data_IF_610847113855
#
_entry.id   IF_610847113855
#
_cell.length_a   1.000
_cell.length_b   1.000
_cell.length_c   1.000
_cell.angle_alpha   90.00
_cell.angle_beta   90.00
_cell.angle_gamma   90.00
#
_symmetry.space_group_name_H-M   'P 1'
#
loop_
_entity.id
_entity.type
_entity.pdbx_description
1 polymer ?
#
# COMPACT_ATOMS: atom_id res chain seq x y z
N UNK A 1 4.31 -16.23 37.41
CA UNK A 1 4.79 -16.89 35.87
C UNK A 1 3.90 -15.90 35.25
N UNK A 2 4.84 -15.20 34.36
CA UNK A 2 4.69 -14.32 33.00
C UNK A 2 3.75 -15.14 31.94
N UNK A 3 2.18 -14.96 31.79
CA UNK A 3 1.66 -15.83 31.14
C UNK A 3 2.39 -15.45 29.73
N UNK A 4 2.72 -16.64 28.77
CA UNK A 4 3.28 -16.18 27.17
C UNK A 4 2.09 -16.31 26.78
N UNK A 5 1.13 -15.09 26.21
CA UNK A 5 0.92 -14.77 24.79
C UNK A 5 1.39 -14.30 23.65
N UNK A 6 0.44 -14.43 22.58
CA UNK A 6 0.88 -14.06 20.72
C UNK A 6 0.43 -13.08 21.22
N UNK A 7 1.26 -12.17 20.56
CA UNK A 7 0.79 -10.49 21.03
C UNK A 7 1.30 -9.75 19.84
N UNK A 8 1.26 -8.36 19.49
CA UNK A 8 1.93 -7.46 18.97
C UNK A 8 2.73 -6.75 19.78
N UNK A 9 4.24 -6.64 19.30
CA UNK A 9 4.80 -5.41 20.02
C UNK A 9 4.58 -3.76 19.19
N UNK A 10 4.33 -3.31 19.85
CA UNK A 10 3.83 -1.92 18.79
C UNK A 10 4.77 -0.99 18.91
N UNK A 11 5.11 -0.15 18.10
CA UNK A 11 5.80 1.43 18.50
C UNK A 11 4.68 2.06 17.11
N UNK A 12 4.17 3.48 17.98
CA UNK A 12 3.18 4.44 17.00
C UNK A 12 4.31 5.27 16.27
N UNK A 13 4.05 6.29 15.51
CA UNK A 13 4.65 6.92 14.53
C UNK A 13 5.38 7.81 15.57
N UNK A 14 5.30 8.62 16.68
CA UNK A 14 5.64 9.34 17.97
C UNK A 14 6.90 8.79 18.39
N UNK A 15 7.06 7.08 18.35
CA UNK A 15 7.72 6.57 19.04
C UNK A 15 7.38 5.48 20.72
N UNK A 16 5.87 6.11 21.01
CA UNK A 16 5.43 5.47 22.54
C UNK A 16 5.33 3.78 21.86
N UNK A 17 5.78 3.08 22.70
CA UNK A 17 5.57 1.61 23.19
C UNK A 17 4.90 1.15 23.24
N UNK A 18 4.31 0.03 23.28
CA UNK A 18 2.48 -0.74 24.35
C UNK A 18 3.06 -2.29 23.24
N UNK A 19 2.34 -3.43 23.76
CA UNK A 19 1.72 -4.40 23.60
C UNK A 19 -0.20 -4.63 23.38
N UNK A 20 0.19 -5.06 22.29
CA UNK A 20 -1.41 -6.14 22.02
C UNK A 20 -1.90 -7.09 21.95
N UNK A 21 -2.42 -7.85 23.23
CA UNK A 21 -2.63 -9.31 23.45
C UNK A 21 -3.34 -9.75 21.51
N UNK A 22 -3.00 -10.71 21.26
CA UNK A 22 -3.65 -11.40 20.27
C UNK A 22 -5.04 -12.35 21.21
N UNK A 23 -6.49 -12.16 20.56
CA UNK A 23 -7.17 -13.25 20.85
C UNK A 23 -7.04 -14.33 20.05
N UNK A 24 -7.97 -15.30 20.54
CA UNK A 24 -8.12 -16.96 19.76
C UNK A 24 -9.18 -15.36 18.64
N UNK A 25 -9.26 -15.93 17.23
CA UNK A 25 -10.10 -16.14 16.21
C UNK A 25 -9.49 -14.42 15.17
N UNK A 26 -10.10 -13.61 15.36
CA UNK A 26 -9.95 -12.70 14.22
C UNK A 26 -9.84 -11.45 15.21
N UNK A 27 -8.75 -10.44 14.68
CA UNK A 27 -8.40 -9.36 15.24
C UNK A 27 -8.56 -8.04 13.70
N UNK A 28 -9.70 -7.03 14.09
CA UNK A 28 -9.50 -5.77 12.86
C UNK A 28 -8.47 -5.10 13.35
N UNK A 29 -7.39 -4.65 12.75
CA UNK A 29 -6.68 -3.31 13.25
C UNK A 29 -7.12 -2.25 11.71
N UNK A 30 -6.89 -1.04 12.72
CA UNK A 30 -7.35 0.14 12.08
C UNK A 30 -7.40 0.90 13.31
N UNK A 31 -8.64 2.32 12.18
CA UNK A 31 -8.54 3.74 12.76
C UNK A 31 -9.92 3.25 13.57
N UNK A 32 -10.56 3.87 14.50
CA UNK A 32 -11.32 4.14 15.74
C UNK A 32 -12.47 5.01 14.70
N UNK A 33 -13.46 4.81 14.23
CA UNK A 33 -14.91 5.51 13.60
C UNK A 33 -16.04 5.59 14.72
N UNK A 34 -16.75 6.61 14.96
CA UNK A 34 -18.30 7.13 15.27
C UNK A 34 -19.20 5.74 14.98
N UNK A 35 -18.99 5.06 14.12
CA UNK A 35 -19.98 3.86 13.46
C UNK A 35 -19.24 2.41 14.13
N UNK A 36 -18.04 2.35 14.41
CA UNK A 36 -17.54 1.11 15.21
C UNK A 36 -15.96 1.06 15.05
N UNK A 37 -15.28 0.14 16.60
CA UNK A 37 -14.07 0.76 16.61
C UNK A 37 -13.31 -0.75 16.08
N UNK A 38 -12.22 -0.80 15.17
CA UNK A 38 -11.78 -2.51 15.06
C UNK A 38 -11.56 -2.98 16.82
N UNK A 39 -10.67 -3.85 17.14
CA UNK A 39 -10.56 -4.86 17.94
C UNK A 39 -8.95 -4.10 18.25
N UNK A 40 -8.49 -3.73 17.41
CA UNK A 40 -7.22 -3.25 17.78
C UNK A 40 -7.17 -1.56 16.83
N UNK A 41 -6.95 -0.88 17.79
CA UNK A 41 -7.03 0.74 17.32
C UNK A 41 -5.95 1.27 17.26
N UNK A 42 -5.28 1.87 16.00
CA UNK A 42 -4.68 2.42 16.02
C UNK A 42 -4.04 4.16 15.99
N UNK A 43 -4.12 4.89 17.06
CA UNK A 43 -4.54 5.96 17.50
C UNK A 43 -3.42 6.59 18.49
N UNK A 44 -2.50 7.74 17.88
CA UNK A 44 -3.82 8.85 16.86
C UNK A 44 -2.99 8.33 15.60
N UNK A 45 -4.36 9.10 14.53
CA UNK A 45 -4.15 8.88 12.99
C UNK A 45 -4.26 10.56 12.57
N UNK A 46 -4.36 11.77 12.98
CA UNK A 46 -4.49 13.06 12.58
C UNK A 46 -4.54 13.12 11.31
N UNK A 47 -4.00 12.64 10.33
CA UNK A 47 -4.05 12.76 9.00
C UNK A 47 -5.14 11.26 8.18
N UNK A 48 -5.59 10.60 8.89
CA UNK A 48 -6.77 9.88 8.41
C UNK A 48 -5.64 8.98 7.51
N UNK A 49 -4.17 8.31 7.58
CA UNK A 49 -3.56 7.47 7.15
C UNK A 49 -4.14 6.14 7.08
N UNK A 50 -4.58 5.69 8.27
CA UNK A 50 -4.99 4.48 8.51
C UNK A 50 -6.63 4.27 8.30
N UNK A 51 -6.72 3.27 7.43
CA UNK A 51 -8.36 3.16 6.90
C UNK A 51 -8.90 2.21 8.22
N UNK A 52 -10.42 2.19 8.25
CA UNK A 52 -11.37 2.18 9.17
C UNK A 52 -10.99 0.81 9.78
N UNK A 53 -10.76 -0.46 8.90
CA UNK A 53 -10.39 -1.64 8.63
C UNK A 53 -8.96 -1.84 7.92
N UNK A 54 -8.04 -1.65 8.37
CA UNK A 54 -6.83 -1.79 7.70
C UNK A 54 -6.32 -2.98 6.97
N UNK A 55 -6.03 -3.85 7.97
CA UNK A 55 -5.63 -5.51 7.96
C UNK A 55 -6.45 -5.95 9.36
N UNK A 56 -6.13 -7.23 8.61
CA UNK A 56 -7.08 -8.30 9.83
C UNK A 56 -6.00 -9.23 9.73
N UNK A 57 -6.22 -9.52 11.17
CA UNK A 57 -5.05 -10.85 11.61
C UNK A 57 -5.79 -12.10 12.34
N UNK A 58 -5.45 -13.43 11.52
CA UNK A 58 -6.72 -14.08 12.38
C UNK A 58 -6.07 -15.19 12.16
N UNK A 59 -6.39 -16.08 13.65
CA UNK A 59 -5.50 -17.60 13.69
C UNK A 59 -6.58 -18.47 13.42
N UNK A 60 -5.85 -19.62 12.12
CA UNK A 60 -6.74 -20.50 11.66
C UNK A 60 -6.02 -21.67 11.69
N UNK A 61 -6.24 -22.60 11.97
CA UNK A 61 -5.61 -23.84 12.12
C UNK A 61 -4.25 -24.15 12.25
N UNK A 62 -4.13 -23.43 13.78
CA UNK A 62 -2.63 -23.19 14.12
C UNK A 62 -1.77 -22.21 13.59
N UNK A 63 -2.33 -21.72 12.46
CA UNK A 63 -1.22 -20.87 11.87
C UNK A 63 -1.84 -19.44 11.91
N UNK A 64 -1.20 -18.43 12.29
CA UNK A 64 -1.20 -16.82 12.39
C UNK A 64 -1.34 -16.24 11.17
N UNK A 65 -1.93 -15.53 10.64
CA UNK A 65 -2.32 -15.16 9.39
C UNK A 65 -2.39 -13.50 9.19
N UNK A 66 -1.54 -12.85 8.18
CA UNK A 66 -2.31 -11.02 8.14
C UNK A 66 -2.93 -11.09 6.73
N UNK A 67 -3.87 -10.03 6.61
CA UNK A 67 -4.51 -9.91 5.40
C UNK A 67 -4.45 -8.50 5.69
N UNK A 68 -3.76 -7.65 4.33
CA UNK A 68 -4.42 -5.83 4.20
C UNK A 68 -5.84 -5.98 3.48
N UNK A 69 -6.84 -5.49 4.37
CA UNK A 69 -8.63 -5.73 3.87
C UNK A 69 -8.82 -4.23 2.89
N UNK A 70 -7.58 -3.75 1.56
CA UNK A 70 -7.82 -3.07 0.91
C UNK A 70 -7.81 -1.87 1.25
N UNK A 71 -6.57 -1.53 1.97
CA UNK A 71 -6.57 -0.36 2.92
C UNK A 71 -5.43 0.86 1.89
N UNK A 72 -6.10 2.02 2.20
CA UNK A 72 -5.76 3.41 1.24
C UNK A 72 -4.04 3.09 0.97
N UNK A 73 -3.35 3.13 2.48
CA UNK A 73 -2.00 3.07 2.14
C UNK A 73 -1.49 1.86 2.12
N UNK A 74 -2.36 0.55 2.23
CA UNK A 74 -1.56 -0.56 2.11
C UNK A 74 -0.69 -1.32 3.49
N UNK A 75 -0.59 -2.54 4.23
CA UNK A 75 0.34 -2.77 4.66
C UNK A 75 1.80 -3.37 4.57
N UNK A 76 2.86 -2.92 4.96
CA UNK A 76 3.60 -3.84 4.50
C UNK A 76 4.31 -4.82 5.50
N UNK A 77 4.97 -5.97 5.38
CA UNK A 77 5.68 -7.05 5.93
C UNK A 77 6.83 -6.70 5.76
N UNK A 78 7.62 -6.84 7.04
CA UNK A 78 9.21 -6.76 7.60
C UNK A 78 9.68 -8.06 7.88
N UNK A 79 10.08 -9.03 7.35
CA UNK A 79 10.33 -10.45 7.61
C UNK A 79 11.73 -10.45 7.08
N UNK A 80 13.19 -10.47 8.44
CA UNK A 80 14.37 -10.97 8.06
C UNK A 80 14.88 -9.76 7.42
N UNK A 81 14.55 -8.22 7.43
CA UNK A 81 15.33 -7.34 7.08
C UNK A 81 14.19 -6.81 5.84
N UNK A 82 14.04 -8.03 4.77
CA UNK A 82 13.31 -7.48 3.68
C UNK A 82 11.83 -7.37 3.90
N UNK A 83 11.36 -6.43 3.16
CA UNK A 83 10.24 -5.31 3.09
C UNK A 83 9.26 -5.65 1.81
N UNK A 84 7.62 -6.32 2.18
CA UNK A 84 7.63 -7.07 1.41
C UNK A 84 5.82 -6.13 1.03
N UNK A 85 5.19 -5.95 0.42
CA UNK A 85 3.70 -5.47 0.37
C UNK A 85 3.03 -6.68 0.63
N UNK A 86 2.22 -6.50 1.94
CA UNK A 86 1.23 -7.35 2.13
C UNK A 86 -0.02 -7.66 1.17
N UNK A 87 0.13 -8.77 0.40
CA UNK A 87 -1.04 -8.88 -0.67
C UNK A 87 -1.83 -10.23 -0.22
N UNK A 88 -2.80 -9.98 -0.59
CA UNK A 88 -3.66 -11.39 0.03
C UNK A 88 -3.46 -11.85 1.90
N UNK A 89 -3.61 -12.78 1.93
CA UNK A 89 -3.58 -13.92 3.40
C UNK A 89 -2.09 -14.10 3.02
N UNK A 90 -1.11 -13.64 3.97
CA UNK A 90 0.47 -14.17 4.33
C UNK A 90 0.62 -14.47 6.12
N UNK A 91 1.09 -15.60 6.21
CA UNK A 91 1.16 -16.34 7.27
C UNK A 91 2.17 -15.38 7.91
N UNK A 92 1.90 -15.76 9.66
CA UNK A 92 2.70 -14.59 10.11
C UNK A 92 3.83 -15.83 10.88
N UNK A 93 5.27 -15.28 11.05
CA UNK A 93 6.56 -15.72 12.05
C UNK A 93 6.83 -14.95 13.32
N UNK A 94 6.97 -15.70 14.05
CA UNK A 94 7.85 -14.90 15.22
C UNK A 94 8.70 -13.77 14.69
N UNK A 95 8.61 -12.19 15.20
CA UNK A 95 9.81 -11.41 14.30
C UNK A 95 9.44 -10.60 13.33
N UNK A 96 8.68 -11.34 12.99
CA UNK A 96 7.99 -10.72 11.10
C UNK A 96 7.22 -9.19 12.37
N UNK A 97 7.36 -7.96 11.23
CA UNK A 97 6.51 -6.57 11.62
C UNK A 97 5.90 -6.36 10.22
N UNK A 98 3.82 -6.10 10.98
CA UNK A 98 3.27 -5.40 10.22
C UNK A 98 3.71 -3.74 10.32
N UNK A 99 4.12 -3.13 9.04
CA UNK A 99 4.02 -1.36 9.09
C UNK A 99 2.94 -0.78 8.09
N UNK A 100 2.17 -0.02 8.99
CA UNK A 100 1.32 0.86 8.89
C UNK A 100 1.22 2.73 8.48
N UNK A 101 1.46 3.10 7.57
CA UNK A 101 1.91 4.50 7.80
C UNK A 101 0.84 5.32 8.34
N UNK A 102 0.76 6.07 9.61
CA UNK A 102 0.70 6.38 10.59
C UNK A 102 0.37 8.17 10.39
N UNK A 103 1.79 8.60 10.23
CA UNK A 103 1.48 9.82 9.84
C UNK A 103 3.20 10.32 9.12
N UNK A 104 2.91 11.61 8.48
CA UNK A 104 3.85 11.98 7.68
C UNK A 104 4.60 13.34 8.19
N UNK A 105 6.38 13.29 8.24
CA UNK A 105 6.48 14.69 8.66
C UNK A 105 5.73 15.66 7.83
N UNK A 106 7.10 16.98 8.54
CA UNK A 106 6.80 18.50 7.55
C UNK A 106 7.62 18.39 6.39
N UNK A 107 8.62 17.05 6.63
CA UNK A 107 9.40 17.10 5.18
C UNK A 107 8.78 16.28 4.04
N UNK A 108 7.62 15.42 4.41
CA UNK A 108 7.18 14.14 3.80
C UNK A 108 7.35 13.21 4.23
N UNK A 109 8.77 12.52 5.05
CA UNK A 109 8.76 11.96 5.13
C UNK A 109 7.52 10.88 5.98
N UNK A 110 7.35 9.22 5.50
CA UNK A 110 6.07 8.86 6.52
C UNK A 110 6.71 8.22 7.80
N UNK A 111 6.21 8.10 8.31
CA UNK A 111 6.25 7.59 9.95
C UNK A 111 5.62 6.55 10.20
N UNK A 112 5.37 5.60 10.57
CA UNK A 112 4.90 4.09 10.32
C UNK A 112 4.50 3.32 11.67
N UNK A 113 3.22 2.89 12.35
CA UNK A 113 2.74 2.04 13.60
C UNK A 113 4.09 1.33 13.07
N UNK A 114 4.86 0.56 13.63
CA UNK A 114 5.15 -0.64 13.73
C UNK A 114 4.64 -1.65 14.51
N UNK A 115 4.40 -2.99 14.65
CA UNK A 115 3.46 -4.00 15.02
C UNK A 115 4.19 -5.43 14.54
N UNK A 116 5.40 -5.81 15.83
CA UNK A 116 6.01 -6.91 15.61
C UNK A 116 5.49 -7.87 16.12
N UNK A 117 5.54 -8.89 15.56
CA UNK A 117 4.54 -10.10 16.01
C UNK A 117 5.63 -11.06 16.57
N UNK A 118 5.04 -11.76 18.01
CA UNK A 118 5.48 -11.99 18.89
C UNK A 118 4.84 -13.40 19.23
N UNK A 119 5.11 -14.28 19.39
CA UNK A 119 4.44 -15.93 19.04
C UNK A 119 5.44 -16.81 20.10
N UNK A 120 5.08 -17.12 21.03
CA UNK A 120 6.28 -17.58 22.75
C UNK A 120 5.69 -19.35 22.06
N UNK A 121 4.78 -19.37 21.23
CA UNK A 121 4.25 -21.07 21.01
C UNK A 121 4.62 -21.65 19.69
N UNK A 122 5.77 -20.37 19.00
CA UNK A 122 6.07 -21.04 17.57
C UNK A 122 7.05 -22.38 17.64
N UNK A 123 6.45 -23.38 17.00
CA UNK A 123 7.45 -24.34 16.24
C UNK A 123 8.48 -24.01 15.19
N UNK A 124 10.01 -24.55 15.42
CA UNK A 124 10.95 -23.85 14.27
C UNK A 124 10.70 -24.55 12.81
N UNK A 125 10.08 -23.72 12.30
CA UNK A 125 10.21 -24.33 10.87
C UNK A 125 11.09 -23.99 9.75
N UNK A 126 12.22 -24.51 9.22
CA UNK A 126 13.28 -23.97 8.95
C UNK A 126 12.85 -23.84 7.28
N UNK A 127 13.33 -22.00 6.80
CA UNK A 127 12.68 -21.72 5.56
C UNK A 127 12.97 -22.04 4.50
N UNK A 128 11.76 -22.98 3.05
CA UNK A 128 12.26 -23.03 1.94
C UNK A 128 12.23 -21.90 1.13
N UNK A 129 13.38 -21.88 0.59
CA UNK A 129 13.94 -20.67 -0.35
C UNK A 129 13.45 -20.88 -1.61
N UNK A 130 12.54 -20.11 -2.09
CA UNK A 130 11.81 -20.03 -3.60
C UNK A 130 12.63 -19.02 -3.85
N UNK A 131 13.68 -19.31 -5.15
CA UNK A 131 13.87 -18.55 -6.05
C UNK A 131 13.09 -18.15 -6.82
N UNK A 132 12.78 -17.49 -7.18
CA UNK A 132 12.38 -16.77 -8.42
C UNK A 132 13.40 -15.88 -9.40
N UNK A 133 13.54 -16.53 -10.84
CA UNK A 133 14.25 -15.81 -11.55
C UNK A 133 13.62 -14.27 -12.00
N UNK A 134 13.93 -13.19 -12.00
CA UNK A 134 13.41 -12.07 -12.78
C UNK A 134 14.20 -11.86 -14.07
N UNK A 135 14.10 -12.37 -15.46
CA UNK A 135 14.90 -12.21 -16.88
C UNK A 135 13.94 -10.86 -16.80
N UNK A 136 15.49 -10.19 -17.05
CA UNK A 136 15.69 -8.75 -17.35
C UNK A 136 15.55 -8.22 -19.35
N UNK A 137 14.59 -8.17 -19.48
CA UNK A 137 13.74 -7.73 -20.72
C UNK A 137 14.81 -6.03 -20.73
N UNK A 138 15.19 -5.77 -21.53
CA UNK A 138 16.17 -4.37 -21.62
C UNK A 138 15.29 -3.72 -22.90
N UNK A 139 15.19 -2.22 -22.13
CA UNK A 139 14.23 -0.92 -23.52
C UNK A 139 13.33 -0.49 -23.29
N UNK A 140 11.88 -0.75 -22.92
CA UNK A 140 10.88 0.00 -22.83
C UNK A 140 10.86 0.70 -21.18
N UNK A 141 10.63 2.15 -21.55
CA UNK A 141 10.79 2.85 -20.41
C UNK A 141 9.32 2.00 -19.34
N UNK A 142 9.59 2.60 -17.86
CA UNK A 142 8.37 1.86 -17.25
C UNK A 142 8.37 2.68 -15.99
N UNK A 143 7.85 2.57 -14.49
CA UNK A 143 8.11 3.28 -13.35
C UNK A 143 8.68 2.18 -12.75
N UNK A 144 9.07 2.00 -11.56
CA UNK A 144 9.23 1.95 -10.23
C UNK A 144 9.01 2.41 -9.36
N UNK A 145 8.25 1.86 -7.71
CA UNK A 145 8.00 2.61 -6.86
C UNK A 145 8.19 2.02 -6.00
N UNK A 146 8.97 3.14 -4.48
CA UNK A 146 9.28 2.12 -3.43
C UNK A 146 8.67 3.11 -2.46
N UNK A 147 7.51 2.37 -2.10
CA UNK A 147 6.48 2.43 -1.34
C UNK A 147 6.34 2.70 -0.03
N UNK A 148 7.54 2.55 0.63
CA UNK A 148 8.05 2.70 2.35
C UNK A 148 8.85 4.06 2.29
N UNK A 149 9.40 4.95 0.90
CA UNK A 149 9.65 5.80 0.64
C UNK A 149 8.59 6.79 0.22
N UNK A 150 7.61 6.52 -0.41
CA UNK A 150 6.40 7.21 -1.06
C UNK A 150 7.49 7.75 -2.69
N UNK A 151 8.48 6.97 -2.98
CA UNK A 151 9.13 7.81 -4.13
C UNK A 151 8.36 6.84 -5.46
N UNK A 152 8.32 7.19 -6.13
CA UNK A 152 7.87 7.04 -7.93
C UNK A 152 9.60 7.63 -8.63
N UNK A 153 9.89 6.39 -9.59
CA UNK A 153 10.90 6.31 -10.07
C UNK A 153 10.40 6.62 -11.90
N UNK A 154 11.44 6.62 -12.92
CA UNK A 154 11.28 6.24 -14.14
C UNK A 154 12.42 5.62 -14.18
N UNK A 155 12.43 4.01 -14.86
CA UNK A 155 13.66 3.36 -15.26
C UNK A 155 13.49 3.63 -17.00
N UNK A 156 14.62 4.09 -17.90
CA UNK A 156 14.71 3.97 -19.07
C UNK A 156 16.35 3.69 -19.19
N UNK A 157 16.80 2.83 -20.38
CA UNK A 157 17.53 2.45 -20.38
C UNK A 157 18.75 1.73 -19.01
N UNK A 158 18.11 1.13 -18.49
CA UNK A 158 18.95 1.04 -17.17
C UNK A 158 19.24 2.02 -16.53
N UNK A 159 18.71 3.22 -16.62
CA UNK A 159 18.73 4.55 -15.40
C UNK A 159 17.52 4.56 -14.72
N UNK A 160 17.71 4.55 -13.19
CA UNK A 160 16.68 5.12 -12.59
C UNK A 160 16.90 6.67 -12.16
N UNK A 161 15.55 7.37 -12.40
CA UNK A 161 15.84 8.77 -11.97
C UNK A 161 14.47 8.98 -11.18
N UNK A 162 14.23 9.76 -10.16
CA UNK A 162 13.60 10.07 -8.97
C UNK A 162 12.68 11.11 -9.65
N UNK A 163 11.23 10.79 -9.59
CA UNK A 163 9.64 11.91 -9.66
C UNK A 163 9.75 12.46 -8.70
N UNK A 164 10.13 13.75 -8.76
CA UNK A 164 9.51 14.82 -7.73
C UNK A 164 8.22 15.69 -7.98
N UNK A 165 7.85 16.14 -7.25
CA UNK A 165 6.67 17.22 -7.34
C UNK A 165 5.37 16.46 -7.84
N UNK A 166 5.07 15.30 -7.59
CA UNK A 166 3.87 14.56 -7.83
C UNK A 166 2.91 15.12 -5.84
N UNK A 167 1.56 15.19 -6.59
CA UNK A 167 0.49 15.77 -5.76
C UNK A 167 0.19 14.20 -5.33
N UNK A 168 -0.27 14.24 -3.30
CA UNK A 168 -0.80 13.27 -2.84
C UNK A 168 -2.05 12.30 -4.26
N UNK A 169 -2.80 13.21 -4.56
CA UNK A 169 -4.14 12.55 -6.02
C UNK A 169 -3.02 11.68 -6.86
N UNK A 170 -1.59 12.33 -7.58
CA UNK A 170 -1.03 11.30 -8.40
C UNK A 170 -0.13 10.35 -7.82
N UNK A 171 -0.09 10.75 -6.61
CA UNK A 171 0.69 9.61 -5.90
C UNK A 171 -0.70 8.25 -5.78
N UNK A 172 -1.87 8.43 -5.36
CA UNK A 172 -2.81 7.27 -5.00
C UNK A 172 -3.30 7.00 -6.59
N UNK A 173 -3.05 7.78 -7.34
CA UNK A 173 -3.97 7.20 -8.98
C UNK A 173 -2.32 6.38 -9.65
N UNK A 174 -1.22 6.39 -9.24
CA UNK A 174 0.00 5.72 -10.05
C UNK A 174 0.26 4.41 -8.96
N UNK A 175 0.01 4.36 -7.72
CA UNK A 175 -0.50 3.64 -6.54
C UNK A 175 -1.29 2.09 -7.14
N UNK A 176 -2.13 2.68 -7.29
CA UNK A 176 -3.74 2.51 -7.60
C UNK A 176 -3.43 1.15 -9.01
N UNK A 177 -2.90 1.87 -10.18
CA UNK A 177 -2.75 1.42 -11.20
C UNK A 177 -1.76 0.34 -10.78
N UNK A 178 -0.80 1.04 -10.24
CA UNK A 178 0.53 -0.40 -9.70
C UNK A 178 -0.24 -1.58 -9.15
N UNK A 179 -0.80 -1.61 -8.48
CA UNK A 179 -1.32 -2.69 -7.32
C UNK A 179 -2.36 -3.29 -8.89
N UNK A 180 -2.82 -2.84 -9.50
CA UNK A 180 -3.71 -3.73 -10.01
C UNK A 180 -2.85 -4.28 -11.34
N UNK A 181 -1.68 -3.76 -11.62
CA UNK A 181 -1.11 -4.31 -12.51
C UNK A 181 -0.27 -5.32 -11.77
N UNK A 182 0.24 -5.33 -10.86
CA UNK A 182 0.61 -6.30 -9.67
C UNK A 182 -0.22 -7.55 -9.75
N UNK A 183 -1.33 -7.21 -9.04
CA UNK A 183 -2.69 -8.44 -9.10
C UNK A 183 -2.59 -9.13 -10.30
N UNK A 184 -2.52 -8.27 -11.48
CA UNK A 184 -2.59 -8.93 -12.86
C UNK A 184 -1.50 -9.41 -13.53
N UNK A 185 -0.05 -10.32 -12.60
CA UNK A 185 0.95 -10.78 -13.09
C UNK A 185 2.03 -9.69 -13.74
N UNK A 186 2.05 -8.38 -13.15
CA UNK A 186 2.69 -7.42 -13.92
C UNK A 186 2.66 -6.47 -15.36
N UNK A 187 1.16 -7.40 -15.68
CA UNK A 187 0.51 -6.64 -16.61
C UNK A 187 -0.36 -5.29 -16.65
N UNK A 188 -0.36 -4.35 -17.20
CA UNK A 188 -1.06 -3.05 -17.42
C UNK A 188 -2.15 -3.40 -17.20
N UNK A 189 -3.14 -2.83 -16.44
CA UNK A 189 -4.52 -3.22 -15.71
C UNK A 189 -5.25 -1.70 -16.62
N UNK A 190 -6.25 -1.93 -17.88
CA UNK A 190 -7.23 -0.52 -17.76
C UNK A 190 -8.50 -0.32 -16.72
N UNK A 191 -8.34 0.90 -15.83
CA UNK A 191 -9.51 1.39 -15.14
C UNK A 191 -10.22 2.45 -15.65
N UNK A 192 -11.35 2.32 -15.65
CA UNK A 192 -12.64 3.34 -16.52
C UNK A 192 -12.44 4.34 -15.82
N UNK A 193 -13.20 5.32 -16.09
CA UNK A 193 -13.22 6.78 -15.81
C UNK A 193 -13.85 6.93 -14.79
N UNK A 194 -14.95 6.09 -14.31
CA UNK A 194 -15.52 6.42 -12.56
C UNK A 194 -15.58 5.18 -11.74
N UNK A 195 -14.49 4.40 -12.06
CA UNK A 195 -13.45 4.01 -10.79
C UNK A 195 -12.95 5.19 -10.57
N UNK A 196 -11.47 5.23 -11.63
CA UNK A 196 -10.36 6.50 -11.01
C UNK A 196 -10.83 7.97 -10.50
N UNK A 197 -12.53 8.26 -10.81
CA UNK A 197 -12.99 9.36 -9.95
C UNK A 197 -13.50 9.17 -8.39
N UNK A 198 -14.00 7.87 -8.50
CA UNK A 198 -14.20 7.09 -7.27
C UNK A 198 -12.92 6.83 -6.25
N UNK A 199 -11.71 6.62 -6.67
CA UNK A 199 -10.73 6.26 -6.29
C UNK A 199 -9.95 7.88 -6.09
N UNK A 200 -10.14 8.85 -6.64
CA UNK A 200 -9.43 10.23 -6.48
C UNK A 200 -10.76 10.89 -5.40
N UNK A 201 -11.67 11.34 -5.67
CA UNK A 201 -12.74 11.61 -4.71
C UNK A 201 -13.82 11.07 -4.03
N UNK A 202 -14.17 9.85 -3.93
CA UNK A 202 -14.81 8.88 -3.27
C UNK A 202 -16.40 8.79 -4.60
N UNK A 203 -17.30 8.27 -3.56
CA UNK A 203 -18.28 8.00 -4.33
C UNK A 203 -18.90 9.40 -4.31
N UNK A 204 -19.98 9.37 -5.03
CA UNK A 204 -20.92 11.04 -5.10
C UNK A 204 -22.09 11.21 -4.23
N UNK A 205 -22.31 10.24 -2.97
CA UNK A 205 -22.63 10.19 -2.14
C UNK A 205 -21.45 10.94 -0.51
N UNK A 206 -20.50 10.85 -0.87
CA UNK A 206 -19.60 11.54 0.10
C UNK A 206 -19.29 12.99 -0.10
N UNK A 207 -19.24 13.10 -1.70
CA UNK A 207 -18.91 14.27 -2.09
C UNK A 207 -19.71 15.58 -1.11
N UNK A 208 -18.72 16.82 -0.93
CA UNK A 208 -19.68 17.95 -0.33
C UNK A 208 -20.66 18.63 -1.48
N UNK A 209 -21.88 19.07 -0.74
CA UNK A 209 -23.19 19.48 -2.04
C UNK A 209 -22.60 20.39 -2.65
N UNK A 210 -21.28 20.84 -2.54
CA UNK A 210 -20.98 22.86 -3.57
C UNK A 210 -20.49 21.94 -4.16
N UNK A 211 -20.11 20.68 -4.80
CA UNK A 211 -18.62 20.08 -5.33
C UNK A 211 -19.20 18.76 -6.21
N UNK A 212 -19.46 18.46 -7.62
CA UNK A 212 -19.61 17.37 -8.56
C UNK A 212 -17.83 17.18 -9.11
N UNK A 213 -17.11 15.87 -9.05
CA UNK A 213 -16.45 15.24 -9.62
C UNK A 213 -16.83 14.45 -11.31
N UNK A 214 -16.31 15.14 -12.65
CA UNK A 214 -16.20 14.57 -13.26
C UNK A 214 -15.22 14.17 -13.96
N UNK A 215 -15.25 13.62 -15.34
CA UNK A 215 -13.87 13.27 -16.48
C UNK A 215 -13.10 14.54 -16.63
N UNK A 216 -13.72 15.62 -16.72
CA UNK A 216 -12.80 16.58 -17.12
C UNK A 216 -11.80 16.48 -15.61
N UNK A 217 -12.13 16.49 -14.34
CA UNK A 217 -11.89 16.76 -13.15
C UNK A 217 -10.40 15.95 -12.90
N UNK A 218 -10.88 14.40 -13.59
CA UNK A 218 -9.84 13.51 -14.13
C UNK A 218 -9.15 14.05 -15.01
N UNK A 219 -9.16 14.09 -15.73
CA UNK A 219 -8.45 14.56 -16.97
C UNK A 219 -7.38 15.84 -16.61
N UNK A 220 -7.53 16.27 -15.69
CA UNK A 220 -6.99 17.57 -14.94
C UNK A 220 -5.70 16.75 -14.31
N UNK A 221 -6.07 16.11 -13.51
CA UNK A 221 -5.20 15.08 -12.48
C UNK A 221 -3.98 14.26 -13.97
N UNK A 222 -4.86 13.37 -14.62
CA UNK A 222 -4.03 12.54 -15.53
C UNK A 222 -2.99 13.27 -16.22
N UNK A 223 -3.49 14.55 -16.52
CA UNK A 223 -2.62 15.75 -17.29
C UNK A 223 -1.51 16.14 -16.64
N UNK A 224 -1.75 16.19 -15.12
CA UNK A 224 -0.59 16.76 -14.60
C UNK A 224 0.34 15.72 -13.65
N UNK A 225 -0.23 14.59 -13.85
CA UNK A 225 0.54 13.31 -13.86
C UNK A 225 1.64 13.42 -15.12
N UNK A 226 1.13 13.38 -16.50
CA UNK A 226 1.43 13.06 -17.60
C UNK A 226 2.93 13.97 -17.38
N UNK A 227 2.39 15.41 -17.34
CA UNK A 227 3.60 16.06 -16.81
C UNK A 227 4.60 16.10 -16.01
N UNK A 228 4.99 15.24 -15.14
CA UNK A 228 5.98 14.65 -14.56
C UNK A 228 6.23 13.27 -14.52
N UNK A 229 5.64 12.29 -15.21
CA UNK A 229 6.38 11.24 -15.38
C UNK A 229 6.60 10.82 -16.87
N UNK A 230 6.16 11.35 -18.06
CA UNK A 230 6.39 11.34 -19.63
C UNK A 230 7.71 11.78 -19.39
N UNK A 231 8.06 11.88 -20.55
CA UNK A 231 9.21 13.03 -21.09
C UNK A 231 8.55 13.91 -22.37
N UNK A 232 7.24 13.39 -22.65
CA UNK A 232 6.59 14.33 -23.64
C UNK A 232 5.11 13.67 -23.47
N UNK A 233 4.39 14.69 -22.61
CA UNK A 233 3.03 14.58 -21.94
C UNK A 233 2.19 14.14 -23.10
N UNK A 234 2.64 15.23 -24.57
CA UNK A 234 2.02 14.92 -25.35
C UNK A 234 1.56 13.30 -26.43
N UNK A 235 2.49 12.49 -26.31
CA UNK A 235 2.73 11.09 -26.29
C UNK A 235 3.27 10.43 -25.64
N UNK A 236 2.20 10.11 -24.68
CA UNK A 236 2.27 9.26 -23.37
C UNK A 236 2.57 7.65 -23.54
N UNK A 237 3.65 7.44 -22.81
CA UNK A 237 3.93 5.78 -23.18
C UNK A 237 3.95 5.19 -21.67
N UNK A 238 4.07 5.82 -20.70
CA UNK A 238 3.78 5.44 -19.44
C UNK A 238 2.36 5.20 -18.60
N UNK A 239 2.02 6.53 -19.37
CA UNK A 239 0.53 6.79 -18.85
C UNK A 239 -0.45 6.73 -19.93
N UNK A 240 -1.17 5.67 -19.79
CA UNK A 240 -1.80 5.53 -21.49
C UNK A 240 -3.36 5.70 -21.67
N UNK A 241 -3.86 6.05 -22.78
CA UNK A 241 -5.09 6.22 -22.29
C UNK A 241 -5.81 5.14 -23.58
N UNK A 242 -6.24 4.05 -22.90
CA UNK A 242 -7.46 3.20 -23.42
C UNK A 242 -9.01 4.22 -24.31
N UNK A 243 -9.04 3.67 -25.48
CA UNK A 243 -10.12 4.00 -26.21
C UNK A 243 -11.22 3.17 -25.17
N UNK A 244 -11.99 4.04 -25.24
CA UNK A 244 -13.74 4.02 -24.63
C UNK A 244 -13.44 2.89 -23.43
N UNK A 245 -12.43 3.07 -22.69
CA UNK A 245 -12.01 2.63 -21.56
C UNK A 245 -11.46 3.42 -20.52
N UNK A 246 -10.46 4.11 -20.63
CA UNK A 246 -10.18 5.15 -19.15
C UNK A 246 -8.53 5.15 -19.19
N UNK A 247 -7.86 4.63 -18.12
CA UNK A 247 -6.43 4.36 -18.30
C UNK A 247 -5.90 3.51 -17.81
N UNK A 248 -4.06 3.60 -18.65
CA UNK A 248 -3.81 1.80 -17.41
C UNK A 248 -1.97 2.89 -17.42
N UNK A 249 -1.51 1.76 -16.31
CA UNK A 249 -0.04 2.03 -16.11
C UNK A 249 1.04 1.56 -16.74
N UNK A 250 2.21 1.55 -17.28
CA UNK A 250 3.65 1.21 -17.65
C UNK A 250 4.41 0.88 -16.19
N UNK A 251 4.14 0.08 -15.45
CA UNK A 251 4.97 -0.01 -14.47
C UNK A 251 5.25 -1.32 -13.91
N UNK A 252 6.22 -1.47 -13.58
CA UNK A 252 7.02 -2.98 -12.99
C UNK A 252 7.37 -3.20 -12.05
N UNK A 253 7.09 -4.10 -11.04
CA UNK A 253 7.36 -4.14 -9.49
C UNK A 253 8.68 -3.59 -9.59
N UNK A 254 9.35 -3.54 -8.18
CA UNK A 254 10.56 -3.12 -8.29
C UNK A 254 11.67 -4.65 -7.73
N UNK A 255 12.19 -5.34 -8.48
CA UNK A 255 12.99 -6.46 -7.72
C UNK A 255 13.45 -6.04 -6.75
N UNK A 256 12.86 -7.23 -5.61
CA UNK A 256 12.67 -6.82 -4.35
C UNK A 256 14.54 -7.59 -4.02
#
# INVERSE_FOLDING_TARGET
VKSRVTCFRVVSPDGFRSTHELGAGRTRIGRATLDGTPEFVLDPDPHRLVSRVHCIVEHVDGVWTATDNGSDNGTVLRRGGKLTRLLGTTGLRHGDALLIIGDITPAGDPRYWKLTFDDPFRTETAPVAVRTQAQAETGTPHLTCDWLQMKVYRVENGQRSEITGLSPQAHRLIRYLAELSRLNNGSPVACTHAELIHLLWGRPEEWPPSRSYDETNLRNVITAVRKRIERDPACPKLLQTERNIGYRLLIRADPA
#
